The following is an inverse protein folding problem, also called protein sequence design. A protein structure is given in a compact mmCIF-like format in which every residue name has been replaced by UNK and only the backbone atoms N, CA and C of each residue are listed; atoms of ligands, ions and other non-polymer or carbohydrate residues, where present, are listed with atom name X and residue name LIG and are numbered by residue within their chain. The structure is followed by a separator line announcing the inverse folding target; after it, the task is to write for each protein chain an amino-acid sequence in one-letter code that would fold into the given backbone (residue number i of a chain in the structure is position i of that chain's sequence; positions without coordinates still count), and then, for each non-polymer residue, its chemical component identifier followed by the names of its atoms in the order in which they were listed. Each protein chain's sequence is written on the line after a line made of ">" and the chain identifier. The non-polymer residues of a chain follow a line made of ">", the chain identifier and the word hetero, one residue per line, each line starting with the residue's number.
data_IF_950076488420
#
_entry.id   IF_950076488420
#
_cell.length_a   1.000
_cell.length_b   1.000
_cell.length_c   1.000
_cell.angle_alpha   90.00
_cell.angle_beta   90.00
_cell.angle_gamma   90.00
#
_symmetry.space_group_name_H-M   'P 1'
#
loop_
_entity.id
_entity.type
_entity.pdbx_description
1 polymer ?
#
# COMPACT_ATOMS: atom_id res chain seq x y z
N UNK A 1 -7.41 17.80 9.17
CA UNK A 1 -8.60 17.47 10.70
C UNK A 1 -9.47 16.70 10.02
N UNK A 2 -9.33 15.44 11.34
CA UNK A 2 -10.49 14.79 11.00
C UNK A 2 -11.85 15.05 11.28
N UNK A 3 -13.09 14.52 10.87
CA UNK A 3 -14.35 14.72 10.78
C UNK A 3 -14.39 14.09 11.77
N UNK A 4 -15.68 14.62 12.92
CA UNK A 4 -15.92 14.12 14.10
C UNK A 4 -15.89 12.75 14.00
N UNK A 5 -15.28 12.11 14.89
CA UNK A 5 -15.61 10.57 14.96
C UNK A 5 -16.91 10.15 15.78
N UNK A 6 -17.11 9.53 15.46
CA UNK A 6 -18.59 9.19 16.34
C UNK A 6 -18.53 8.70 17.75
N UNK A 7 -19.37 9.57 18.38
CA UNK A 7 -19.27 9.37 19.70
C UNK A 7 -19.40 7.84 19.96
N UNK A 8 -17.68 7.60 21.31
CA UNK A 8 -17.46 6.20 21.73
C UNK A 8 -18.32 5.35 22.17
N UNK A 9 -19.00 4.55 21.50
CA UNK A 9 -20.00 3.53 22.23
C UNK A 9 -19.19 2.68 23.72
N UNK A 10 -19.47 2.94 24.47
CA UNK A 10 -19.29 2.61 26.25
C UNK A 10 -19.81 1.34 25.97
N UNK A 11 -18.92 0.32 26.81
CA UNK A 11 -19.34 -1.51 27.03
C UNK A 11 -19.53 -1.34 28.56
N UNK A 12 -20.23 -1.30 29.39
CA UNK A 12 -20.14 -1.74 30.92
C UNK A 12 -19.27 -2.80 31.10
N UNK A 13 -18.53 -3.28 31.90
CA UNK A 13 -17.70 -4.23 32.78
C UNK A 13 -17.89 -4.10 33.88
N UNK A 14 -16.69 -5.40 34.45
CA UNK A 14 -16.77 -5.51 36.01
C UNK A 14 -16.20 -4.43 36.64
N UNK A 15 -16.38 -4.31 38.17
CA UNK A 15 -16.04 -3.23 38.66
C UNK A 15 -16.34 -1.77 38.58
N UNK A 16 -17.47 -1.65 38.01
CA UNK A 16 -17.97 0.02 37.45
C UNK A 16 -16.94 0.61 36.13
N UNK A 17 -16.18 -0.11 36.10
CA UNK A 17 -15.63 -0.12 34.44
C UNK A 17 -16.54 0.56 32.82
N UNK A 18 -16.37 1.09 32.48
CA UNK A 18 -16.58 0.64 30.72
C UNK A 18 -15.80 0.76 30.07
N UNK A 19 -15.69 -0.17 28.33
CA UNK A 19 -14.61 0.03 27.61
C UNK A 19 -15.21 0.52 26.51
N UNK A 20 -14.22 0.74 25.17
CA UNK A 20 -14.84 0.99 23.92
C UNK A 20 -13.97 0.87 23.18
N UNK A 21 -13.98 0.62 21.93
CA UNK A 21 -12.60 0.93 20.95
C UNK A 21 -12.66 2.45 20.36
N UNK A 22 -11.80 3.17 20.48
CA UNK A 22 -11.41 4.33 19.51
C UNK A 22 -10.40 3.73 18.37
N UNK A 23 -11.08 3.75 17.01
CA UNK A 23 -11.03 3.03 16.38
C UNK A 23 -10.01 1.41 16.55
N UNK A 24 -8.57 1.27 16.66
CA UNK A 24 -8.08 -0.35 16.91
C UNK A 24 -7.67 0.14 18.24
N UNK A 25 -7.92 0.92 18.83
CA UNK A 25 -7.44 1.11 20.59
C UNK A 25 -8.76 1.11 21.09
N UNK A 26 -8.21 -0.29 22.14
CA UNK A 26 -9.07 -0.71 23.63
C UNK A 26 -9.14 0.58 24.01
N UNK A 27 -9.37 0.83 24.83
CA UNK A 27 -10.04 2.16 26.09
C UNK A 27 -10.45 1.63 27.28
N UNK A 28 -10.30 2.28 28.12
CA UNK A 28 -11.43 2.05 29.64
C UNK A 28 -11.46 3.34 30.16
N UNK A 29 -12.71 3.67 30.35
CA UNK A 29 -13.24 4.57 31.89
C UNK A 29 -13.83 4.05 32.66
N UNK A 30 -13.12 4.98 34.17
CA UNK A 30 -13.91 3.97 35.18
C UNK A 30 -15.39 4.61 35.76
N UNK A 31 -16.05 4.70 36.83
CA UNK A 31 -17.34 4.63 37.44
C UNK A 31 -17.29 6.29 37.28
N UNK A 32 -16.45 7.03 37.31
CA UNK A 32 -16.56 8.38 37.47
C UNK A 32 -16.66 9.37 35.86
N UNK A 33 -16.40 8.04 35.42
CA UNK A 33 -16.55 8.68 33.74
C UNK A 33 -14.94 9.11 32.94
N UNK A 34 -13.86 9.02 33.69
CA UNK A 34 -12.70 9.02 33.67
C UNK A 34 -12.11 7.90 32.57
N UNK A 35 -11.29 8.39 31.30
CA UNK A 35 -10.83 7.67 30.48
C UNK A 35 -9.20 7.36 31.04
N UNK A 36 -8.58 5.75 31.31
CA UNK A 36 -7.53 5.61 32.17
C UNK A 36 -6.65 5.55 31.01
N UNK A 37 -5.33 5.43 31.54
CA UNK A 37 -4.06 5.33 31.00
C UNK A 37 -3.82 4.11 30.05
N UNK A 38 -4.50 3.08 30.79
CA UNK A 38 -3.96 1.83 30.61
C UNK A 38 -5.53 0.94 30.85
N UNK A 39 -5.79 -0.41 30.51
CA UNK A 39 -6.89 -1.17 30.37
C UNK A 39 -6.39 -2.11 31.41
N UNK A 40 -6.80 -1.78 32.20
CA UNK A 40 -6.81 -2.60 33.57
C UNK A 40 -6.56 -4.37 33.29
N UNK A 41 -6.10 -5.61 34.03
CA UNK A 41 -5.94 -6.40 33.40
C UNK A 41 -7.24 -7.29 34.07
N UNK A 42 -7.56 -7.36 34.35
CA UNK A 42 -9.18 -7.64 35.24
C UNK A 42 -10.42 -7.21 34.50
N UNK A 43 -9.89 -5.81 34.19
CA UNK A 43 -11.25 -5.61 32.62
C UNK A 43 -10.99 -6.06 31.55
N UNK A 44 -10.11 -6.65 30.65
CA UNK A 44 -9.21 -6.40 30.04
C UNK A 44 -9.84 -8.06 29.29
N UNK A 45 -9.73 -8.93 30.50
CA UNK A 45 -10.08 -10.44 30.76
C UNK A 45 -11.68 -10.92 30.99
N UNK A 46 -12.52 -9.56 30.86
CA UNK A 46 -13.40 -10.14 30.92
C UNK A 46 -14.21 -9.94 29.95
N UNK A 47 -15.29 -10.92 30.05
CA UNK A 47 -16.35 -11.19 28.93
C UNK A 47 -16.29 -10.16 27.83
N UNK A 48 -16.51 -9.17 28.47
CA UNK A 48 -16.70 -7.96 27.30
C UNK A 48 -15.14 -7.28 27.05
N UNK A 49 -14.06 -7.32 27.67
CA UNK A 49 -12.47 -7.49 26.90
C UNK A 49 -12.83 -8.41 25.83
N UNK A 50 -12.42 -9.35 26.20
CA UNK A 50 -12.44 -10.21 25.31
C UNK A 50 -12.84 -10.47 23.70
N UNK A 51 -14.32 -10.14 23.80
CA UNK A 51 -14.77 -9.48 23.00
C UNK A 51 -14.38 -8.32 22.03
N UNK A 52 -14.31 -7.15 22.58
CA UNK A 52 -13.65 -6.00 22.14
C UNK A 52 -12.41 -6.33 21.87
N UNK A 53 -11.75 -7.14 22.28
CA UNK A 53 -10.31 -7.53 21.86
C UNK A 53 -10.54 -8.21 20.54
N UNK A 54 -11.29 -9.17 20.15
CA UNK A 54 -11.42 -10.05 19.00
C UNK A 54 -12.17 -9.08 17.93
N UNK A 55 -13.19 -8.21 18.75
CA UNK A 55 -13.36 -7.10 17.11
C UNK A 55 -12.19 -6.53 16.73
N UNK A 56 -11.29 -5.79 17.51
CA UNK A 56 -10.32 -5.14 17.13
C UNK A 56 -9.71 -6.06 16.39
N UNK A 57 -8.74 -7.15 16.95
CA UNK A 57 -8.16 -7.84 15.91
C UNK A 57 -9.06 -8.11 14.65
N UNK A 58 -10.39 -8.26 14.54
CA UNK A 58 -10.47 -8.61 12.85
C UNK A 58 -10.63 -6.77 12.37
N UNK A 59 -11.00 -5.97 13.45
CA UNK A 59 -10.93 -4.55 12.16
C UNK A 59 -9.44 -4.28 11.84
N UNK A 60 -8.04 -4.91 12.63
CA UNK A 60 -6.89 -4.82 11.95
C UNK A 60 -6.57 -5.46 10.62
N UNK A 61 -6.97 -7.09 10.76
CA UNK A 61 -6.66 -7.77 9.94
C UNK A 61 -7.50 -7.05 8.18
N UNK A 62 -8.60 -6.68 9.01
CA UNK A 62 -9.27 -5.82 7.41
C UNK A 62 -9.17 -4.84 7.39
N UNK A 63 -8.36 -3.94 7.60
CA UNK A 63 -7.33 -2.54 7.44
C UNK A 63 -6.22 -3.02 6.60
N UNK A 64 -5.89 -4.18 6.87
CA UNK A 64 -4.54 -4.77 6.38
C UNK A 64 -4.63 -5.39 4.68
N UNK A 65 -6.21 -5.65 4.69
CA UNK A 65 -6.60 -6.51 4.04
C UNK A 65 -6.77 -5.53 2.53
N UNK A 66 -7.34 -4.30 3.09
CA UNK A 66 -7.87 -3.07 2.37
C UNK A 66 -6.70 -2.87 1.72
N UNK A 67 -6.12 -2.55 2.58
CA UNK A 67 -4.28 -2.49 2.45
C UNK A 67 -3.54 -2.59 0.81
N UNK A 68 -3.93 -3.95 1.26
CA UNK A 68 -2.74 -4.45 0.32
C UNK A 68 -3.70 -4.78 -1.22
N UNK A 69 -5.13 -4.87 -0.95
CA UNK A 69 -5.90 -4.93 -2.24
C UNK A 69 -5.55 -3.48 -2.80
N UNK A 70 -5.73 -2.26 -2.53
CA UNK A 70 -5.29 -1.17 -2.51
C UNK A 70 -4.24 -1.10 -3.51
N UNK A 71 -3.20 -1.46 -2.92
CA UNK A 71 -1.80 -1.89 -3.11
C UNK A 71 -1.68 -2.26 -4.62
N UNK A 72 -2.47 -3.67 -4.39
CA UNK A 72 -2.68 -4.29 -5.49
C UNK A 72 -3.69 -3.65 -6.75
N UNK A 73 -4.27 -2.78 -6.84
CA UNK A 73 -4.79 -1.70 -7.88
C UNK A 73 -3.75 -0.70 -8.46
N UNK A 74 -3.19 -0.38 -7.30
CA UNK A 74 -1.65 0.64 -7.98
C UNK A 74 -0.93 -0.39 -8.59
N UNK A 75 -0.13 -1.36 -7.99
CA UNK A 75 0.67 -2.53 -8.93
C UNK A 75 0.41 -2.68 -10.42
N UNK A 76 -0.78 -3.17 -10.23
CA UNK A 76 -1.32 -3.87 -11.32
C UNK A 76 -2.36 -2.61 -12.67
N UNK A 77 -2.64 -1.68 -12.32
CA UNK A 77 -2.98 -0.55 -13.10
C UNK A 77 -4.35 -1.19 -13.41
N UNK A 78 -5.51 -2.16 -12.94
CA UNK A 78 -6.41 -2.13 -13.37
C UNK A 78 -7.43 -1.67 -13.33
N UNK A 79 -8.21 -1.33 -14.09
CA UNK A 79 -9.83 -0.31 -13.79
C UNK A 79 -10.17 -0.90 -12.80
N UNK A 80 -10.99 -0.06 -11.78
CA UNK A 80 -11.48 -0.26 -10.83
C UNK A 80 -13.57 0.34 -11.08
N UNK A 81 -14.00 -0.60 -11.43
CA UNK A 81 -15.23 -0.59 -11.52
C UNK A 81 -15.83 0.28 -10.50
N UNK A 82 -16.95 1.21 -11.02
CA UNK A 82 -17.42 2.42 -10.26
C UNK A 82 -18.29 2.02 -8.90
N UNK A 83 -18.97 0.73 -9.21
CA UNK A 83 -19.96 -0.06 -8.57
C UNK A 83 -19.17 -0.53 -7.35
N UNK A 84 -17.97 -0.95 -7.33
CA UNK A 84 -17.20 -1.68 -6.23
C UNK A 84 -16.84 -0.32 -5.38
N UNK A 85 -16.28 0.61 -6.01
CA UNK A 85 -15.61 2.15 -5.48
C UNK A 85 -17.41 2.20 -4.52
N UNK A 86 -18.37 2.73 -5.13
CA UNK A 86 -19.42 2.88 -4.41
C UNK A 86 -19.42 1.67 -3.18
N UNK A 87 -19.38 0.92 -2.94
CA UNK A 87 -20.13 -0.36 -2.46
C UNK A 87 -18.76 -0.35 -1.06
N UNK A 88 -17.38 0.46 -1.34
CA UNK A 88 -16.19 0.11 -0.24
C UNK A 88 -16.29 1.31 0.45
N UNK A 89 -16.61 1.94 -0.21
CA UNK A 89 -16.73 3.58 0.46
C UNK A 89 -16.77 3.79 1.73
N UNK A 90 -18.30 3.50 1.98
CA UNK A 90 -19.35 3.92 3.29
C UNK A 90 -17.65 3.23 4.23
N UNK A 91 -17.22 1.87 4.00
CA UNK A 91 -16.38 1.71 5.01
C UNK A 91 -14.81 2.10 5.06
N UNK A 92 -15.01 2.74 6.43
CA UNK A 92 -13.35 3.67 7.03
C UNK A 92 -12.47 2.64 6.63
N UNK A 93 -12.11 1.68 6.37
CA UNK A 93 -10.66 0.87 6.40
C UNK A 93 -10.21 1.02 4.85
N UNK A 94 -11.38 0.89 3.75
CA UNK A 94 -11.40 1.26 2.28
C UNK A 94 -11.14 2.93 2.07
N UNK A 95 -11.84 3.40 2.47
CA UNK A 95 -12.00 4.85 2.68
C UNK A 95 -10.73 5.53 2.78
N UNK A 96 -9.99 4.99 4.30
CA UNK A 96 -8.32 5.65 4.34
C UNK A 96 -7.51 5.43 3.23
N UNK A 97 -7.64 4.27 2.61
CA UNK A 97 -6.57 3.27 1.87
C UNK A 97 -6.66 4.63 0.72
N UNK A 98 -8.08 5.26 -0.21
CA UNK A 98 -8.74 5.24 -1.27
C UNK A 98 -8.28 6.66 -1.54
N UNK A 99 -9.30 7.40 -0.14
CA UNK A 99 -9.51 9.27 -0.31
C UNK A 99 -7.68 9.68 -0.28
N UNK A 100 -7.99 10.55 -0.82
CA UNK A 100 -6.23 11.87 -2.00
C UNK A 100 -5.49 10.64 -2.42
N UNK A 101 -5.81 9.38 -3.53
CA UNK A 101 -4.88 8.91 -3.83
C UNK A 101 -5.35 9.93 -5.18
N UNK A 102 -3.80 9.97 -6.07
CA UNK A 102 -4.32 10.29 -7.71
C UNK A 102 -5.02 9.44 -8.32
N UNK A 103 -6.21 9.61 -8.50
CA UNK A 103 -6.62 8.68 -9.46
C UNK A 103 -7.25 8.97 -11.00
N UNK A 104 -7.72 7.95 -12.22
CA UNK A 104 -7.88 8.36 -13.52
C UNK A 104 -9.54 7.83 -13.67
N UNK A 105 -10.38 9.13 -13.62
CA UNK A 105 -11.85 8.62 -14.51
C UNK A 105 -12.26 9.58 -15.27
N UNK A 106 -12.16 8.47 -16.80
CA UNK A 106 -12.75 9.49 -17.86
C UNK A 106 -11.85 10.14 -18.12
N UNK A 107 -10.58 9.74 -18.21
CA UNK A 107 -9.61 11.00 -19.05
C UNK A 107 -8.87 11.82 -17.93
N UNK A 108 -9.94 12.28 -16.89
CA UNK A 108 -10.14 13.35 -15.43
C UNK A 108 -8.85 12.82 -14.58
N UNK A 109 -7.64 14.06 -14.33
CA UNK A 109 -6.69 12.99 -13.13
C UNK A 109 -7.36 13.66 -11.63
N UNK A 110 -7.52 13.62 -10.78
CA UNK A 110 -7.39 14.17 -9.65
C UNK A 110 -6.94 13.48 -8.25
N UNK A 111 -7.32 14.09 -7.26
CA UNK A 111 -7.35 13.51 -6.29
C UNK A 111 -8.45 12.93 -5.38
N UNK A 112 -8.90 11.86 -5.17
CA UNK A 112 -10.07 11.19 -4.84
C UNK A 112 -10.58 11.46 -3.70
N UNK A 113 -11.73 12.47 -3.61
CA UNK A 113 -11.90 13.65 -2.15
C UNK A 113 -13.20 12.31 -1.56
N UNK A 114 -14.26 11.84 -2.41
CA UNK A 114 -15.50 11.21 -2.58
C UNK A 114 -15.95 10.43 -3.29
N UNK A 115 -16.87 8.93 -2.94
CA UNK A 115 -17.86 8.47 -3.86
C UNK A 115 -18.80 8.51 -3.51
N UNK A 116 -20.08 8.91 -4.56
CA UNK A 116 -21.49 8.81 -4.16
C UNK A 116 -21.96 6.97 -4.33
N UNK A 117 -22.84 6.70 -3.92
CA UNK A 117 -23.74 5.51 -3.79
C UNK A 117 -24.16 5.22 -5.31
N UNK A 118 -23.98 5.75 -6.42
CA UNK A 118 -23.87 5.65 -7.81
C UNK A 118 -22.32 5.58 -8.17
N UNK A 119 -21.67 5.33 -6.91
CA UNK A 119 -20.36 5.57 -7.77
C UNK A 119 -19.76 6.90 -9.10
N UNK A 120 -20.20 7.95 -8.49
CA UNK A 120 -19.75 9.13 -8.91
C UNK A 120 -18.59 9.81 -8.19
N UNK A 121 -17.73 9.77 -8.25
CA UNK A 121 -16.15 10.58 -8.14
C UNK A 121 -16.33 12.32 -7.74
N UNK A 122 -15.68 12.22 -6.46
CA UNK A 122 -15.52 13.74 -6.37
C UNK A 122 -14.04 14.18 -6.70
N UNK A 123 -13.43 14.87 -7.24
CA UNK A 123 -12.04 14.83 -7.58
C UNK A 123 -11.63 16.57 -7.03
N UNK A 124 -10.22 16.37 -6.57
CA UNK A 124 -9.34 17.77 -6.21
C UNK A 124 -8.43 17.85 -7.42
N UNK A 125 -8.23 19.10 -8.27
CA UNK A 125 -6.78 19.28 -9.04
C UNK A 125 -5.59 19.55 -8.20
N UNK A 126 -4.70 20.20 -8.85
CA UNK A 126 -3.49 20.20 -7.76
C UNK A 126 -3.51 21.94 -6.97
N UNK A 127 -4.40 22.39 -7.67
CA UNK A 127 -4.59 23.61 -7.54
C UNK A 127 -5.89 24.24 -6.22
N UNK A 128 -6.13 22.51 -5.43
CA UNK A 128 -6.66 22.58 -4.98
C UNK A 128 -8.47 22.94 -5.10
N UNK A 129 -8.91 23.00 -6.37
CA UNK A 129 -10.16 23.43 -6.71
C UNK A 129 -10.85 21.63 -6.84
N UNK A 130 -12.30 21.63 -6.05
CA UNK A 130 -12.38 20.23 -6.09
C UNK A 130 -13.60 20.29 -7.37
N UNK A 131 -13.53 18.91 -7.94
CA UNK A 131 -14.11 19.08 -9.62
C UNK A 131 -15.10 17.98 -9.69
N UNK A 132 -16.13 17.38 -10.40
CA UNK A 132 -16.51 16.10 -10.71
C UNK A 132 -16.25 15.53 -11.77
N UNK A 133 -15.48 14.43 -12.61
CA UNK A 133 -15.54 14.33 -13.65
C UNK A 133 -17.04 13.54 -14.63
N UNK A 134 -17.04 14.17 -15.74
CA UNK A 134 -18.34 14.28 -16.29
C UNK A 134 -18.74 12.92 -16.81
N UNK A 135 -20.00 12.83 -16.59
CA UNK A 135 -20.58 11.29 -16.59
C UNK A 135 -20.15 11.15 -18.21
N UNK A 136 -19.59 9.39 -19.00
CA UNK A 136 -19.41 9.25 -20.13
C UNK A 136 -21.08 9.66 -21.09
N UNK A 137 -20.72 9.80 -22.23
CA UNK A 137 -21.62 10.58 -23.58
C UNK A 137 -21.61 9.40 -24.60
N UNK A 138 -22.87 8.22 -24.49
CA UNK A 138 -23.10 7.45 -25.21
C UNK A 138 -23.57 6.21 -25.03
N UNK A 139 -23.60 4.64 -25.73
CA UNK A 139 -24.16 3.56 -25.18
C UNK A 139 -23.04 3.80 -23.99
N UNK A 140 -23.84 2.79 -23.32
CA UNK A 140 -22.79 3.09 -21.71
C UNK A 140 -22.70 3.94 -20.67
N UNK A 141 -24.22 4.90 -20.97
CA UNK A 141 -24.28 6.08 -19.80
C UNK A 141 -23.49 5.46 -18.81
N UNK A 142 -22.93 5.97 -18.01
CA UNK A 142 -22.78 5.75 -16.77
C UNK A 142 -21.30 6.42 -15.93
N UNK A 143 -21.14 5.65 -14.83
CA UNK A 143 -19.62 6.61 -14.19
C UNK A 143 -18.49 5.72 -14.45
N UNK A 144 -18.01 6.05 -15.31
CA UNK A 144 -16.56 5.46 -16.04
C UNK A 144 -15.64 5.05 -14.95
N UNK A 145 -15.07 3.70 -14.97
CA UNK A 145 -14.02 3.10 -14.02
C UNK A 145 -12.65 3.77 -14.07
N UNK A 146 -12.37 3.56 -12.53
CA UNK A 146 -11.71 4.40 -12.02
C UNK A 146 -10.59 3.83 -11.69
N UNK A 147 -9.30 4.17 -12.43
CA UNK A 147 -7.65 3.47 -12.26
C UNK A 147 -6.85 4.52 -11.09
N UNK A 148 -6.09 3.49 -10.56
CA UNK A 148 -4.82 4.23 -9.79
C UNK A 148 -3.58 4.33 -10.50
N UNK A 149 -3.10 5.03 -10.79
CA UNK A 149 -1.84 5.14 -11.90
C UNK A 149 -0.72 4.94 -10.62
N UNK A 150 0.05 4.47 -11.24
CA UNK A 150 1.69 3.75 -10.40
C UNK A 150 2.04 5.62 -10.55
N UNK A 151 2.87 6.21 -9.52
CA UNK A 151 3.39 7.50 -9.65
C UNK A 151 4.30 7.25 -11.11
N UNK A 152 5.19 6.15 -11.15
CA UNK A 152 5.95 6.43 -12.49
C UNK A 152 5.24 6.60 -13.45
N UNK A 153 3.79 6.66 -13.73
CA UNK A 153 2.94 6.68 -15.12
C UNK A 153 2.71 8.61 -14.67
N UNK A 154 2.37 8.79 -13.72
CA UNK A 154 2.06 10.26 -13.30
C UNK A 154 2.72 11.37 -13.98
N UNK A 155 2.66 12.59 -14.64
CA UNK A 155 3.44 13.49 -14.67
C UNK A 155 3.06 14.64 -13.69
N UNK A 156 4.10 14.98 -13.47
CA UNK A 156 4.13 16.16 -12.32
C UNK A 156 3.65 15.51 -11.09
N UNK A 157 4.25 14.63 -10.54
CA UNK A 157 4.66 14.03 -9.32
C UNK A 157 4.95 15.09 -8.13
N UNK A 158 5.40 16.42 -8.60
CA UNK A 158 5.83 17.02 -7.79
C UNK A 158 4.28 18.34 -7.40
N UNK A 159 4.02 18.94 -8.64
CA UNK A 159 2.74 18.81 -8.42
C UNK A 159 1.45 18.34 -7.20
N UNK A 160 1.26 17.29 -7.55
CA UNK A 160 0.54 16.52 -6.64
C UNK A 160 0.98 16.29 -4.97
N UNK A 161 2.38 15.86 -5.13
CA UNK A 161 3.31 16.03 -3.59
C UNK A 161 2.42 18.13 -2.84
N UNK A 162 3.01 18.92 -3.55
CA UNK A 162 2.93 20.03 -2.72
C UNK A 162 1.24 20.57 -2.30
N UNK A 163 0.62 19.62 -3.12
CA UNK A 163 -1.03 19.67 -3.09
C UNK A 163 -1.33 18.49 -1.78
N UNK A 164 -0.71 17.93 -1.52
CA UNK A 164 -1.01 17.07 -0.59
C UNK A 164 -0.59 17.91 1.04
N UNK A 165 0.70 18.14 0.61
CA UNK A 165 1.82 19.26 1.34
C UNK A 165 0.79 20.44 2.17
N UNK A 166 0.54 21.23 1.10
CA UNK A 166 -0.35 22.38 1.36
C UNK A 166 -1.51 22.03 2.63
N UNK A 167 -2.13 20.80 2.00
CA UNK A 167 -3.74 20.66 2.67
C UNK A 167 -3.07 19.94 4.13
N UNK A 168 -2.01 19.46 4.43
CA UNK A 168 -1.02 18.88 5.29
C UNK A 168 -2.30 17.08 5.26
N UNK A 169 -2.76 16.82 4.25
CA UNK A 169 -2.86 15.13 4.04
C UNK A 169 -1.83 13.97 4.01
N UNK A 170 -2.01 13.42 4.45
CA UNK A 170 -1.04 12.13 4.82
C UNK A 170 -2.17 11.08 3.99
N UNK A 171 -1.41 10.61 2.55
CA UNK A 171 -2.14 8.99 2.08
C UNK A 171 -2.01 7.73 3.10
N UNK A 172 -3.16 7.25 2.41
CA UNK A 172 -3.40 6.00 2.95
C UNK A 172 -2.64 4.95 2.84
N UNK A 173 -2.62 5.24 1.23
CA UNK A 173 -1.66 4.22 0.42
C UNK A 173 0.16 5.37 0.19
N UNK A 174 1.10 4.59 0.20
CA UNK A 174 2.47 5.70 0.05
C UNK A 174 2.53 5.73 -1.54
N UNK A 175 1.33 6.36 -2.59
CA UNK A 175 1.67 6.39 -3.63
C UNK A 175 2.56 7.62 -4.12
N UNK A 176 2.09 8.89 -3.76
CA UNK A 176 2.84 9.91 -4.06
C UNK A 176 4.23 10.10 -3.64
N UNK A 177 4.50 9.37 -2.11
CA UNK A 177 5.53 9.58 -1.55
C UNK A 177 6.61 8.15 -1.49
N UNK A 178 6.12 7.09 -3.00
CA UNK A 178 6.29 6.11 -3.32
C UNK A 178 8.30 6.73 -4.04
N UNK A 179 8.85 5.93 -3.85
CA UNK A 179 9.94 5.78 -4.59
C UNK A 179 10.10 5.23 -6.12
N UNK A 180 10.41 6.48 -6.65
CA UNK A 180 9.99 5.84 -8.34
C UNK A 180 11.16 5.85 -8.63
N UNK A 181 12.31 4.55 -9.68
CA UNK A 181 13.37 4.31 -9.78
C UNK A 181 12.38 4.49 -11.48
N UNK A 182 13.62 5.01 -12.68
CA UNK A 182 13.81 5.30 -13.71
C UNK A 182 14.70 4.15 -14.87
N UNK A 183 14.80 3.45 -15.94
CA UNK A 183 15.09 2.96 -16.10
C UNK A 183 16.67 3.42 -16.64
N UNK A 184 18.03 3.67 -16.51
CA UNK A 184 18.86 4.43 -17.12
C UNK A 184 18.59 4.12 -18.79
N UNK A 185 19.64 5.23 -19.72
CA UNK A 185 19.27 5.05 -21.03
C UNK A 185 20.56 4.18 -21.57
N UNK A 186 21.41 4.43 -20.73
CA UNK A 186 22.50 3.22 -21.10
C UNK A 186 22.44 1.91 -20.60
N UNK A 187 21.39 1.32 -19.94
CA UNK A 187 21.06 0.16 -19.62
C UNK A 187 20.73 -0.77 -21.13
N UNK A 188 21.59 -1.73 -21.21
CA UNK A 188 21.26 -2.65 -22.60
C UNK A 188 20.23 -3.57 -22.60
N UNK A 189 19.66 -2.91 -23.55
CA UNK A 189 18.21 -3.18 -23.53
C UNK A 189 17.95 -5.51 -24.07
N UNK A 190 19.41 -5.78 -24.35
CA UNK A 190 18.83 -7.40 -24.15
C UNK A 190 19.77 -8.18 -22.76
N UNK A 191 19.89 -7.60 -22.31
CA UNK A 191 20.25 -7.67 -20.91
C UNK A 191 19.42 -8.27 -20.44
N UNK A 192 19.41 -9.40 -19.21
CA UNK A 192 18.22 -9.64 -18.31
C UNK A 192 18.44 -9.61 -17.04
N UNK A 193 19.28 -8.76 -16.18
CA UNK A 193 19.36 -8.74 -15.17
C UNK A 193 20.22 -7.25 -14.07
N UNK A 194 19.92 -6.92 -13.42
CA UNK A 194 20.81 -5.65 -12.86
C UNK A 194 20.95 -6.23 -11.92
N UNK A 195 22.58 -5.54 -11.65
CA UNK A 195 23.42 -6.55 -11.00
C UNK A 195 23.70 -5.36 -9.95
N UNK A 196 23.48 -4.04 -10.29
CA UNK A 196 23.90 -2.96 -8.81
C UNK A 196 24.27 -3.46 -7.47
N UNK A 197 23.02 -4.63 -7.16
CA UNK A 197 22.18 -4.25 -5.90
C UNK A 197 22.96 -6.27 -5.42
N UNK A 198 23.86 -6.47 -6.63
CA UNK A 198 24.34 -7.69 -5.90
C UNK A 198 25.43 -7.52 -4.92
N UNK A 199 25.79 -9.09 -4.56
CA UNK A 199 27.46 -9.27 -3.39
C UNK A 199 26.81 -8.27 -2.30
N UNK A 200 26.00 -7.71 -1.74
CA UNK A 200 25.30 -7.46 -0.49
C UNK A 200 25.36 -8.39 0.47
N UNK A 201 26.01 -7.90 1.65
CA UNK A 201 26.31 -9.65 2.72
C UNK A 201 25.38 -8.88 3.96
N UNK A 202 24.86 -10.48 4.13
CA UNK A 202 24.31 -10.06 5.84
C UNK A 202 24.64 -11.42 6.41
N UNK A 203 25.02 -11.06 7.75
CA UNK A 203 25.95 -12.14 8.67
C UNK A 203 24.98 -12.91 8.61
N UNK A 204 23.06 -13.04 8.82
CA UNK A 204 22.45 -14.10 8.59
C UNK A 204 21.15 -14.33 7.20
N UNK A 205 20.92 -15.04 6.45
CA UNK A 205 19.87 -15.40 5.31
C UNK A 205 18.67 -14.51 6.20
N UNK A 206 18.36 -14.92 7.38
CA UNK A 206 17.07 -14.44 8.16
C UNK A 206 17.08 -12.63 8.81
N UNK A 207 18.33 -12.28 8.01
CA UNK A 207 18.30 -10.71 8.22
C UNK A 207 17.80 -9.91 7.04
N UNK A 208 18.63 -10.56 5.86
CA UNK A 208 17.84 -10.20 4.32
C UNK A 208 16.36 -10.54 4.33
N UNK A 209 15.99 -11.93 4.78
CA UNK A 209 14.77 -12.23 4.52
C UNK A 209 13.33 -11.41 5.64
N UNK A 210 13.95 -11.11 6.62
CA UNK A 210 12.85 -10.46 7.49
C UNK A 210 13.17 -8.74 7.35
N UNK A 211 14.13 -8.08 6.57
CA UNK A 211 13.87 -7.01 5.76
C UNK A 211 12.57 -6.81 4.54
N UNK A 212 13.01 -7.81 3.57
CA UNK A 212 12.00 -8.12 3.05
C UNK A 212 10.97 -8.37 2.82
N UNK A 213 10.16 -9.22 4.08
CA UNK A 213 8.91 -9.06 4.94
C UNK A 213 8.57 -7.65 5.37
N UNK A 214 9.26 -6.81 5.87
CA UNK A 214 9.44 -5.81 6.47
C UNK A 214 8.71 -4.94 5.74
N UNK A 215 9.18 -4.97 4.25
CA UNK A 215 8.83 -3.94 3.46
C UNK A 215 7.55 -4.49 2.71
N UNK A 216 6.85 -5.53 2.59
CA UNK A 216 5.68 -6.30 2.38
C UNK A 216 6.53 -7.12 0.90
N UNK A 217 7.61 -7.92 0.82
CA UNK A 217 8.02 -8.29 -0.08
C UNK A 217 7.35 -9.81 0.34
N UNK A 218 7.52 -10.55 -0.63
CA UNK A 218 7.10 -12.37 -0.78
C UNK A 218 8.04 -12.99 -1.27
N UNK A 219 8.90 -14.05 -0.25
CA UNK A 219 10.01 -15.15 -0.47
C UNK A 219 9.48 -16.10 -1.36
N UNK A 220 10.14 -16.28 -2.29
CA UNK A 220 9.76 -17.60 -3.21
C UNK A 220 10.85 -18.04 -3.50
N UNK A 221 11.46 -19.26 -3.02
CA UNK A 221 12.62 -20.11 -3.93
C UNK A 221 13.92 -19.63 -4.07
N UNK A 222 14.17 -18.49 -2.63
CA UNK A 222 15.53 -18.00 -2.69
C UNK A 222 15.32 -17.25 -3.16
N UNK A 223 14.17 -16.32 -3.77
CA UNK A 223 13.83 -14.85 -4.14
C UNK A 223 12.84 -13.94 -3.61
N UNK A 224 13.27 -12.52 -3.01
CA UNK A 224 12.00 -11.85 -3.00
C UNK A 224 11.26 -11.74 -4.04
N UNK A 225 9.91 -11.24 -4.27
CA UNK A 225 9.10 -11.21 -5.84
C UNK A 225 8.31 -10.06 -5.42
N UNK A 226 8.03 -9.55 -6.14
CA UNK A 226 6.98 -8.32 -6.58
C UNK A 226 6.49 -9.10 -8.15
N UNK A 227 4.95 -8.57 -7.77
CA UNK A 227 4.24 -8.45 -9.24
C UNK A 227 3.47 -7.69 -9.60
N UNK A 228 3.82 -7.15 -10.78
CA UNK A 228 3.32 -5.95 -11.69
C UNK A 228 2.38 -6.50 -12.86
N UNK A 229 2.02 -5.41 -13.53
CA UNK A 229 1.33 -5.63 -14.87
C UNK A 229 2.27 -5.04 -15.78
N UNK A 230 2.64 -5.51 -16.95
CA UNK A 230 3.78 -4.68 -17.95
C UNK A 230 2.86 -5.34 -19.27
N UNK A 231 2.80 -4.27 -19.96
CA UNK A 231 1.51 -3.87 -21.38
C UNK A 231 0.86 -5.09 -21.61
N UNK A 232 -0.03 -5.15 -20.33
CA UNK A 232 -1.67 -5.75 -20.26
C UNK A 232 -0.87 -7.11 -19.82
N UNK A 233 0.32 -8.16 -19.35
CA UNK A 233 0.56 -8.92 -19.33
C UNK A 233 1.25 -8.76 -17.47
N UNK A 234 1.13 -9.97 -16.69
CA UNK A 234 1.89 -10.42 -15.33
C UNK A 234 3.51 -10.45 -15.47
N UNK A 235 3.80 -9.46 -14.93
CA UNK A 235 5.60 -9.64 -14.73
C UNK A 235 5.77 -9.27 -13.14
N UNK A 236 6.56 -10.32 -13.17
CA UNK A 236 7.02 -10.77 -11.61
C UNK A 236 9.11 -9.87 -11.42
N UNK A 237 8.87 -8.82 -10.45
CA UNK A 237 10.27 -9.10 -10.59
C UNK A 237 10.94 -9.91 -9.41
N UNK A 238 12.33 -10.28 -9.26
CA UNK A 238 12.69 -11.42 -8.59
C UNK A 238 14.24 -11.23 -8.08
N UNK A 239 14.27 -10.77 -6.68
CA UNK A 239 15.84 -10.54 -6.02
C UNK A 239 16.25 -11.40 -5.23
N UNK A 240 17.43 -12.08 -5.84
CA UNK A 240 17.96 -13.54 -5.02
C UNK A 240 18.18 -12.65 -3.58
N UNK A 241 18.22 -13.02 -2.61
CA UNK A 241 18.41 -13.46 -1.19
C UNK A 241 19.80 -14.54 -0.93
N UNK A 242 18.93 -15.75 -1.27
CA UNK A 242 19.91 -16.75 -1.06
C UNK A 242 18.83 -17.90 -0.50
N UNK A 243 19.14 -19.79 -0.33
CA UNK A 243 18.06 -20.92 0.08
C UNK A 243 18.39 -21.53 0.60
N UNK A 244 19.46 -21.01 1.47
CA UNK A 244 20.24 -21.91 2.50
C UNK A 244 19.84 -21.87 3.69
N UNK A 245 19.59 -22.68 4.91
CA UNK A 245 20.00 -22.22 6.50
C UNK A 245 19.51 -20.90 6.96
N UNK A 246 18.58 -20.32 7.20
CA UNK A 246 18.14 -19.25 7.85
C UNK A 246 19.54 -18.67 8.39
N UNK A 247 20.13 -19.18 9.43
CA UNK A 247 21.51 -18.93 10.23
C UNK A 247 22.68 -18.88 9.58
N UNK A 248 22.88 -19.05 8.25
CA UNK A 248 23.67 -18.92 7.46
C UNK A 248 24.34 -17.56 7.15
N UNK A 249 25.39 -17.38 6.64
CA UNK A 249 25.43 -16.17 5.69
C UNK A 249 25.08 -15.72 4.48
N UNK A 250 24.55 -15.01 3.62
CA UNK A 250 24.24 -14.53 3.03
C UNK A 250 24.66 -13.25 1.98
N UNK A 251 24.49 -13.83 0.68
CA UNK A 251 25.09 -12.66 -0.44
C UNK A 251 23.69 -12.25 -1.69
N UNK A 252 23.71 -10.92 -0.83
CA UNK A 252 22.38 -10.60 -2.64
C UNK A 252 22.98 -10.97 -3.61
N UNK A 253 21.96 -11.37 -4.68
CA UNK A 253 22.08 -11.68 -5.83
C UNK A 253 21.85 -10.95 -7.23
N UNK A 254 21.56 -11.02 -8.15
CA UNK A 254 20.80 -10.26 -9.48
C UNK A 254 19.16 -9.61 -9.44
N UNK A 255 19.19 -9.03 -9.53
CA UNK A 255 17.79 -8.80 -9.87
C UNK A 255 17.10 -9.11 -11.14
N UNK A 256 16.34 -10.10 -11.62
CA UNK A 256 15.89 -10.00 -12.74
C UNK A 256 14.09 -9.99 -12.86
N UNK A 257 13.61 -10.19 -14.09
CA UNK A 257 12.28 -10.37 -14.23
C UNK A 257 11.79 -10.92 -14.62
N UNK A 258 10.45 -12.11 -14.88
CA UNK A 258 10.38 -12.80 -15.48
C UNK A 258 8.69 -12.67 -16.07
N UNK A 259 8.44 -13.72 -17.18
CA UNK A 259 6.77 -12.96 -17.50
C UNK A 259 6.26 -14.55 -16.81
N UNK A 260 4.87 -14.34 -17.27
CA UNK A 260 3.96 -15.80 -16.76
C UNK A 260 4.36 -17.02 -16.89
N UNK A 261 5.28 -17.64 -17.81
CA UNK A 261 5.66 -18.39 -18.18
C UNK A 261 7.25 -18.68 -17.69
N UNK A 262 7.26 -17.77 -16.91
CA UNK A 262 9.17 -17.99 -15.77
C UNK A 262 10.01 -17.51 -16.87
N UNK A 263 10.13 -17.21 -17.63
CA UNK A 263 10.80 -16.59 -19.04
C UNK A 263 11.73 -15.97 -18.43
N UNK A 264 12.93 -15.42 -18.35
CA UNK A 264 13.39 -13.69 -18.08
C UNK A 264 12.75 -12.91 -19.14
N UNK A 265 12.71 -11.79 -18.90
CA UNK A 265 12.37 -10.70 -19.64
C UNK A 265 13.69 -9.86 -20.19
N UNK A 266 13.60 -9.54 -21.29
CA UNK A 266 14.61 -8.48 -21.38
C UNK A 266 14.70 -6.59 -21.20
N UNK A 267 15.58 -6.20 -20.05
CA UNK A 267 15.32 -5.27 -19.84
C UNK A 267 14.93 -3.88 -20.52
N UNK A 268 14.63 -3.84 -21.95
CA UNK A 268 14.34 -3.29 -23.14
C UNK A 268 12.68 -3.35 -22.79
N UNK A 269 12.34 -4.18 -22.55
CA UNK A 269 11.00 -4.79 -22.48
C UNK A 269 10.48 -4.77 -20.96
N UNK A 270 10.97 -4.39 -19.73
CA UNK A 270 10.55 -4.40 -19.03
C UNK A 270 10.00 -2.77 -18.62
N UNK A 271 8.18 -2.76 -18.15
CA UNK A 271 7.49 -1.66 -18.27
C UNK A 271 8.46 -0.51 -17.17
N UNK A 272 7.49 0.14 -17.11
CA UNK A 272 8.03 1.56 -15.88
C UNK A 272 7.49 0.98 -15.11
N UNK A 273 6.65 0.70 -14.24
CA UNK A 273 5.93 0.62 -13.17
C UNK A 273 7.17 -1.07 -12.64
N UNK A 274 7.04 -2.09 -13.43
CA UNK A 274 7.76 -3.14 -13.11
C UNK A 274 9.13 -2.81 -12.83
N UNK A 275 9.91 -2.16 -13.40
CA UNK A 275 11.47 -1.77 -13.74
C UNK A 275 11.54 -0.97 -12.00
N UNK A 276 10.50 0.10 -11.80
CA UNK A 276 10.62 0.83 -10.53
C UNK A 276 10.32 -0.13 -9.26
N UNK A 277 9.13 -0.82 -9.41
CA UNK A 277 9.03 -1.86 -8.24
C UNK A 277 10.21 -2.52 -8.25
N UNK A 278 10.82 -3.26 -8.94
CA UNK A 278 12.17 -4.34 -9.05
C UNK A 278 13.00 -3.50 -8.72
N UNK A 279 13.48 -2.75 -8.96
CA UNK A 279 14.69 -1.61 -7.98
C UNK A 279 14.32 -1.17 -7.29
N UNK A 280 13.19 -0.77 -6.72
CA UNK A 280 12.49 -0.39 -5.73
C UNK A 280 13.01 -1.61 -4.54
N UNK A 281 12.35 -2.61 -4.83
CA UNK A 281 12.46 -3.85 -3.63
C UNK A 281 13.89 -4.09 -3.16
N UNK A 282 14.68 -4.24 -4.74
CA UNK A 282 16.44 -4.11 -4.71
C UNK A 282 16.85 -3.50 -3.67
N UNK A 283 16.96 -2.10 -3.85
CA UNK A 283 17.45 -1.08 -3.36
C UNK A 283 16.91 -1.33 -1.38
N UNK A 284 15.72 -1.39 -0.93
CA UNK A 284 15.50 -1.52 -0.26
C UNK A 284 15.82 -2.80 0.76
N UNK A 285 16.30 -3.47 0.29
CA UNK A 285 16.86 -5.03 0.86
C UNK A 285 18.06 -4.71 1.26
N UNK A 286 18.48 -4.17 -0.27
CA UNK A 286 20.21 -3.88 -0.32
C UNK A 286 20.68 -2.61 0.90
N UNK A 287 19.69 -2.12 0.68
CA UNK A 287 20.40 -1.01 1.92
C UNK A 287 20.44 -1.10 3.35
N UNK A 288 20.02 -2.48 3.79
CA UNK A 288 20.01 -2.97 4.96
C UNK A 288 21.70 -4.51 5.15
N UNK A 289 22.00 -4.43 4.14
CA UNK A 289 23.78 -5.34 4.26
C UNK A 289 24.42 -4.37 5.04
N UNK A 290 25.00 -5.38 5.83
CA UNK A 290 26.50 -4.75 6.48
C UNK A 290 27.38 -3.88 5.35
N UNK A 291 27.47 -2.43 6.15
CA UNK A 291 28.23 -1.91 5.65
C UNK A 291 29.86 -2.09 6.30
N UNK A 292 30.85 -2.03 5.57
CA UNK A 292 32.16 -2.24 6.10
C UNK A 292 32.62 -0.74 6.07
N UNK A 293 32.21 -0.39 7.08
CA UNK A 293 33.35 0.96 7.39
C UNK A 293 34.83 1.11 7.47
N UNK A 294 35.33 1.46 6.75
CA UNK A 294 36.40 1.66 6.26
C UNK A 294 37.17 3.02 7.74
#
# INVERSE_FOLDING_TARGET
>A
MSTPLDPLVWVPTVGGHELALDGTTLTCRNSSGRVLKSVPKAVRTSPAGEKLTELRDRLLRHETECRATVESWLLAGVPIPAALLARVWPDPGWRSCLRHLVVVVDGQVGLLEDVSEEGRTRLRGPDGTPYAPPLGVGVGVGVGPVTVPHPALLPDVAAWQGALDAAQIVQGITQLAREVHRRPADVDPEATSVDDYAGGYFEELRHATARAAQHGFVMRGGFAVVRTVGRGAPVQARYWLGADDPGLPAGTGRLIWVDEAERPVPLGEVGPVAWSEGVRMAALIYGGRQTHDQ
#
